data_IF_318184663479
#
_entry.id   IF_318184663479
#
_cell.length_a   1.000
_cell.length_b   1.000
_cell.length_c   1.000
_cell.angle_alpha   90.00
_cell.angle_beta   90.00
_cell.angle_gamma   90.00
#
_symmetry.space_group_name_H-M   'P 1'
#
loop_
_entity.id
_entity.type
_entity.pdbx_description
1 polymer ?
#
# COMPACT_ATOMS: atom_id res chain seq x y z
N UNK A 1 -45.97 -20.03 26.40
CA UNK A 1 -44.62 -20.89 25.83
C UNK A 1 -44.38 -20.16 24.86
N UNK A 2 -45.15 -20.41 23.83
CA UNK A 2 -44.86 -20.06 22.08
C UNK A 2 -44.48 -18.60 22.17
N UNK A 3 -45.11 -17.41 22.51
CA UNK A 3 -44.57 -16.30 22.43
C UNK A 3 -43.47 -15.81 22.91
N UNK A 4 -42.99 -16.70 24.19
CA UNK A 4 -41.54 -16.70 24.56
C UNK A 4 -40.12 -17.15 23.54
N UNK A 5 -40.77 -18.12 23.04
CA UNK A 5 -39.62 -18.59 22.02
C UNK A 5 -39.74 -17.72 21.11
N UNK A 6 -40.62 -17.04 20.43
CA UNK A 6 -40.39 -15.83 19.40
C UNK A 6 -39.50 -14.37 19.63
N UNK A 7 -39.79 -14.52 20.61
CA UNK A 7 -38.89 -13.15 21.41
C UNK A 7 -37.57 -14.19 21.85
N UNK A 8 -37.08 -14.77 21.83
CA UNK A 8 -35.75 -15.03 22.26
C UNK A 8 -35.02 -15.10 21.44
N UNK A 9 -35.84 -16.32 19.95
CA UNK A 9 -34.88 -16.18 18.62
C UNK A 9 -35.28 -15.44 17.54
N UNK A 10 -36.00 -13.94 17.82
CA UNK A 10 -35.52 -12.65 17.25
C UNK A 10 -34.54 -11.55 17.95
N UNK A 11 -34.21 -12.21 18.90
CA UNK A 11 -33.43 -11.26 20.05
C UNK A 11 -31.75 -12.25 19.61
N UNK A 12 -31.93 -13.23 19.28
CA UNK A 12 -30.47 -14.23 18.67
C UNK A 12 -30.18 -13.96 17.07
N UNK A 13 -31.33 -13.25 16.31
CA UNK A 13 -31.22 -13.04 15.23
C UNK A 13 -30.45 -11.89 15.17
N UNK A 14 -31.15 -11.04 15.85
CA UNK A 14 -30.48 -9.48 15.94
C UNK A 14 -28.98 -9.11 16.00
N UNK A 15 -28.49 -10.36 17.60
CA UNK A 15 -27.27 -10.33 18.07
C UNK A 15 -26.52 -11.19 16.74
N UNK A 16 -26.58 -11.67 15.70
CA UNK A 16 -26.12 -12.42 15.11
C UNK A 16 -25.33 -11.31 13.99
N UNK A 17 -26.07 -9.88 13.93
CA UNK A 17 -25.53 -9.15 12.76
C UNK A 17 -24.64 -8.44 13.29
N UNK A 18 -24.47 -8.21 14.75
CA UNK A 18 -23.35 -6.96 14.85
C UNK A 18 -21.82 -7.48 14.67
N UNK A 19 -21.88 -9.26 14.26
CA UNK A 19 -20.35 -9.31 14.33
C UNK A 19 -20.09 -9.40 12.79
N UNK A 20 -20.65 -8.77 11.50
CA UNK A 20 -20.42 -8.18 9.86
C UNK A 20 -19.61 -6.93 10.28
N UNK A 21 -17.85 -6.86 9.85
CA UNK A 21 -17.79 -5.73 9.34
C UNK A 21 -16.47 -5.16 10.75
N UNK A 22 -15.17 -6.26 10.92
CA UNK A 22 -13.79 -6.05 11.37
C UNK A 22 -13.26 -5.50 10.02
N UNK A 23 -12.97 -4.27 9.86
CA UNK A 23 -12.02 -3.96 8.94
C UNK A 23 -10.67 -4.58 9.20
N UNK A 24 -10.27 -5.40 8.55
CA UNK A 24 -9.22 -6.12 8.83
C UNK A 24 -7.75 -4.86 8.92
N UNK A 25 -7.57 -4.24 9.97
CA UNK A 25 -6.58 -3.80 10.29
C UNK A 25 -5.02 -3.97 10.20
N UNK A 26 -5.09 -5.14 10.32
CA UNK A 26 -3.86 -5.92 10.45
C UNK A 26 -3.51 -6.62 9.03
N UNK A 27 -4.19 -6.18 7.36
CA UNK A 27 -3.82 -6.76 6.30
C UNK A 27 -2.89 -5.39 6.14
N UNK A 28 -1.75 -6.03 4.87
CA UNK A 28 -0.72 -5.06 4.34
C UNK A 28 -1.51 -3.55 4.13
N UNK A 29 -2.48 -4.11 3.28
CA UNK A 29 -3.01 -2.71 2.76
C UNK A 29 -3.83 -2.09 3.83
N UNK A 30 -4.15 -2.30 4.71
CA UNK A 30 -4.59 -1.32 5.59
C UNK A 30 -3.20 -0.60 6.45
N UNK A 31 -2.48 -1.67 6.43
CA UNK A 31 -0.89 -0.88 6.78
C UNK A 31 -0.37 0.20 6.27
N UNK A 32 0.14 0.16 4.73
CA UNK A 32 0.17 0.82 3.89
C UNK A 32 -0.37 2.06 3.81
N UNK A 33 -1.90 1.69 3.60
CA UNK A 33 -2.70 3.23 3.59
C UNK A 33 -1.87 4.95 3.91
N UNK A 34 -2.33 5.31 3.61
CA UNK A 34 -2.04 7.02 3.50
C UNK A 34 -1.17 7.81 3.15
N UNK A 35 -0.41 8.82 3.56
CA UNK A 35 0.60 9.29 3.07
C UNK A 35 1.57 8.82 3.85
N UNK A 36 2.88 8.86 2.62
CA UNK A 36 4.39 8.98 3.29
C UNK A 36 5.06 9.54 2.59
N UNK A 37 6.18 10.45 3.36
CA UNK A 37 7.12 11.15 2.56
C UNK A 37 8.14 10.25 2.29
N UNK A 38 8.67 10.34 0.69
CA UNK A 38 9.88 9.73 0.37
C UNK A 38 11.13 10.07 0.78
N UNK A 39 11.92 9.86 1.49
CA UNK A 39 13.13 10.15 2.20
C UNK A 39 14.30 9.86 0.78
N UNK A 40 14.28 8.46 0.47
CA UNK A 40 15.39 8.24 -0.68
C UNK A 40 14.77 6.97 -1.43
N UNK A 41 15.18 7.03 -2.87
CA UNK A 41 14.94 5.93 -3.41
C UNK A 41 16.55 5.08 -4.08
N UNK A 42 16.96 3.83 -4.03
CA UNK A 42 18.07 3.29 -4.40
C UNK A 42 17.34 2.59 -5.49
N UNK A 43 18.19 3.32 -6.73
CA UNK A 43 17.49 2.20 -8.16
C UNK A 43 19.12 1.33 -8.49
N UNK A 44 19.25 0.21 -9.19
CA UNK A 44 19.86 -0.50 -9.38
C UNK A 44 19.13 -1.42 -10.92
N UNK A 45 20.08 -1.83 -11.63
CA UNK A 45 19.90 -2.64 -12.84
C UNK A 45 19.21 -1.94 -13.81
N UNK A 46 19.55 -0.39 -14.01
CA UNK A 46 19.00 0.21 -15.26
C UNK A 46 20.19 0.28 -16.24
N UNK A 47 20.07 -0.02 -17.65
CA UNK A 47 21.04 -0.40 -18.76
C UNK A 47 22.10 1.00 -18.63
N UNK A 48 21.16 2.04 -18.71
CA UNK A 48 22.15 3.48 -18.59
C UNK A 48 22.95 3.33 -16.83
N UNK A 49 24.27 3.24 -16.50
CA UNK A 49 24.39 3.40 -15.52
C UNK A 49 24.26 5.07 -14.47
N UNK A 50 24.16 5.95 -15.17
CA UNK A 50 23.66 7.35 -14.79
C UNK A 50 22.38 6.92 -13.94
N UNK A 51 21.53 6.43 -14.30
CA UNK A 51 20.37 6.20 -13.63
C UNK A 51 19.98 5.00 -12.54
N UNK A 52 21.31 4.59 -12.13
CA UNK A 52 21.30 3.80 -11.26
C UNK A 52 22.50 4.64 -9.54
N UNK A 53 21.59 4.47 -9.02
CA UNK A 53 22.60 4.99 -7.44
C UNK A 53 21.47 5.49 -6.70
N UNK A 54 21.44 6.50 -5.95
CA UNK A 54 21.10 6.57 -4.44
C UNK A 54 20.30 8.40 -4.56
N UNK A 55 19.13 8.03 -4.86
CA UNK A 55 18.37 9.56 -5.10
C UNK A 55 17.89 10.15 -3.85
N UNK A 56 18.04 11.40 -3.35
CA UNK A 56 17.39 11.76 -1.89
C UNK A 56 16.30 13.39 -2.50
N UNK A 57 15.78 12.77 -1.60
CA UNK A 57 14.34 13.39 -1.94
C UNK A 57 13.75 14.35 -0.53
N UNK A 58 12.98 15.19 -0.76
CA UNK A 58 13.02 16.50 0.17
C UNK A 58 11.26 15.80 0.73
N UNK A 59 11.00 16.53 2.19
CA UNK A 59 9.66 16.17 2.67
C UNK A 59 8.51 16.72 1.59
N UNK A 60 8.96 17.39 0.77
CA UNK A 60 7.52 17.40 -0.48
C UNK A 60 7.55 16.81 -1.19
N UNK A 61 7.87 15.45 -1.21
CA UNK A 61 8.20 14.21 -2.13
C UNK A 61 7.22 13.16 -1.42
N UNK A 62 6.41 12.46 -2.22
CA UNK A 62 5.58 11.82 -1.19
C UNK A 62 5.10 10.58 -2.53
N UNK A 63 4.76 9.52 -1.43
CA UNK A 63 3.95 8.52 -2.16
C UNK A 63 2.57 8.32 -1.29
N UNK A 64 1.32 8.49 -2.02
CA UNK A 64 0.26 8.78 -0.68
C UNK A 64 -0.62 6.97 -1.18
N UNK A 65 -0.87 5.60 -0.98
CA UNK A 65 -1.79 4.74 -0.90
C UNK A 65 -3.46 5.39 -0.48
N UNK A 66 -4.23 5.63 -1.49
CA UNK A 66 -5.32 6.34 -1.49
C UNK A 66 -6.44 5.29 -1.10
N UNK A 67 -7.04 5.81 0.53
CA UNK A 67 -8.23 5.10 0.91
C UNK A 67 -8.94 5.05 0.53
N UNK A 68 -9.63 5.17 -1.41
CA UNK A 68 -10.43 5.40 -1.95
C UNK A 68 -10.81 3.67 -2.62
N UNK A 69 -12.23 3.80 -2.84
CA UNK A 69 -12.64 2.59 -3.55
C UNK A 69 -11.82 1.93 -5.17
N UNK A 70 -10.97 2.69 -5.22
CA UNK A 70 -9.95 2.79 -6.86
C UNK A 70 -8.70 2.83 -6.31
N UNK A 71 -8.18 2.07 -5.38
CA UNK A 71 -7.19 1.38 -4.83
C UNK A 71 -6.09 2.25 -5.68
N UNK A 72 -6.46 3.80 -5.32
CA UNK A 72 -5.55 4.42 -6.13
C UNK A 72 -3.68 4.95 -5.64
N UNK A 73 -2.76 4.82 -6.23
CA UNK A 73 -1.45 5.06 -5.51
C UNK A 73 -0.75 6.89 -6.21
N UNK A 74 -0.28 7.57 -5.45
CA UNK A 74 0.04 8.73 -6.14
C UNK A 74 1.38 8.94 -5.93
N UNK A 75 2.02 8.66 -6.70
CA UNK A 75 3.86 9.46 -6.55
C UNK A 75 4.19 9.95 -7.00
N UNK A 76 4.47 11.58 -5.89
CA UNK A 76 5.31 13.18 -6.83
C UNK A 76 6.53 12.76 -5.85
N UNK A 77 7.11 12.99 -6.97
CA UNK A 77 8.68 13.31 -6.65
C UNK A 77 9.22 14.79 -7.76
N UNK A 78 9.68 15.33 -6.98
CA UNK A 78 10.89 16.58 -7.84
C UNK A 78 9.55 17.21 -8.54
N UNK A 79 8.24 17.67 -7.82
CA UNK A 79 7.01 18.30 -8.23
C UNK A 79 6.52 17.40 -9.92
N UNK A 80 6.88 15.94 -9.99
CA UNK A 80 6.06 15.37 -10.70
C UNK A 80 4.86 14.83 -10.26
N UNK A 81 4.29 14.70 -10.47
CA UNK A 81 3.05 13.58 -10.14
C UNK A 81 2.37 12.57 -10.67
N UNK A 82 2.84 11.73 -10.62
CA UNK A 82 1.85 10.05 -11.23
C UNK A 82 1.34 9.46 -10.42
N UNK A 83 -0.30 9.39 -11.06
CA UNK A 83 -1.14 8.32 -10.67
C UNK A 83 -1.05 7.02 -11.36
N UNK A 84 -1.51 6.38 -10.28
CA UNK A 84 -1.32 4.72 -10.61
C UNK A 84 -2.33 3.96 -9.47
N UNK A 85 -2.44 2.60 -9.80
CA UNK A 85 -3.31 1.87 -9.02
C UNK A 85 -2.24 0.47 -8.13
N UNK A 86 -2.86 0.52 -6.83
CA UNK A 86 -2.23 -0.28 -5.91
C UNK A 86 -2.90 -1.96 -5.51
N UNK A 87 -2.49 -2.62 -5.50
CA UNK A 87 -2.86 -4.34 -5.30
C UNK A 87 -2.60 -4.85 -4.56
N UNK A 88 -3.01 -5.15 -2.95
CA UNK A 88 -2.13 -5.74 -1.89
C UNK A 88 -2.24 -7.56 -2.37
N UNK A 89 -1.53 -7.87 -1.94
CA UNK A 89 -0.99 -9.60 -1.71
C UNK A 89 -1.02 -10.10 -0.25
N UNK A 90 -1.32 -11.60 -0.08
CA UNK A 90 -1.24 -11.95 0.85
C UNK A 90 0.12 -11.77 1.31
N UNK A 91 0.74 -11.54 2.62
CA UNK A 91 2.00 -11.68 3.31
C UNK A 91 2.69 -10.22 3.17
N UNK A 92 3.80 -9.62 2.41
CA UNK A 92 4.60 -8.47 2.57
C UNK A 92 4.61 -7.60 1.36
N UNK A 93 3.61 -8.62 0.60
CA UNK A 93 4.24 -8.42 -1.33
C UNK A 93 2.67 -7.10 -1.76
N UNK A 94 3.24 -6.84 -2.39
CA UNK A 94 1.74 -5.44 -3.15
C UNK A 94 2.36 -5.48 -4.33
N UNK A 95 1.45 -5.15 -5.60
CA UNK A 95 1.84 -4.33 -6.55
C UNK A 95 1.47 -3.17 -6.91
N UNK A 96 2.32 -2.13 -7.94
CA UNK A 96 1.89 -0.87 -8.26
C UNK A 96 1.58 -1.03 -9.60
N UNK A 97 0.60 -0.11 -10.44
CA UNK A 97 0.64 -0.22 -12.07
C UNK A 97 0.82 1.09 -11.99
N UNK A 98 1.48 1.86 -12.68
CA UNK A 98 1.79 2.78 -13.12
C UNK A 98 1.48 3.46 -14.91
N UNK A 99 1.18 4.79 -15.50
CA UNK A 99 0.90 4.28 -16.93
C UNK A 99 2.68 3.81 -17.70
N UNK A 100 4.01 3.96 -16.96
CA UNK A 100 5.24 4.10 -17.17
C UNK A 100 5.25 2.01 -17.00
N UNK A 101 4.69 1.31 -16.52
CA UNK A 101 4.35 0.10 -16.07
C UNK A 101 4.25 -0.66 -14.92
N UNK A 102 4.23 -1.75 -14.30
CA UNK A 102 4.04 -2.65 -13.10
C UNK A 102 5.34 -2.84 -12.54
N UNK A 103 5.02 -2.38 -11.19
CA UNK A 103 5.93 -3.35 -10.37
C UNK A 103 5.72 -4.17 -9.39
N UNK A 104 6.43 -5.33 -8.95
CA UNK A 104 6.52 -5.74 -8.18
C UNK A 104 7.02 -5.96 -6.55
N UNK A 105 6.08 -5.38 -5.46
CA UNK A 105 6.73 -4.95 -4.56
C UNK A 105 6.52 -5.94 -3.35
N UNK A 106 7.27 -5.78 -2.89
CA UNK A 106 8.28 -6.49 -1.01
C UNK A 106 8.36 -5.92 0.22
N UNK A 107 7.59 -5.50 0.75
CA UNK A 107 8.02 -4.65 2.03
C UNK A 107 9.06 -5.29 3.03
N UNK A 108 9.77 -4.67 3.68
CA UNK A 108 11.14 -4.99 4.13
C UNK A 108 11.06 -4.33 5.56
N UNK A 109 10.56 -3.45 5.94
CA UNK A 109 9.93 -2.43 7.05
C UNK A 109 8.67 -2.42 7.41
N UNK A 110 8.47 -2.14 7.98
CA UNK A 110 6.63 -1.66 8.29
C UNK A 110 6.46 -1.34 9.73
N UNK A 111 6.55 0.05 10.10
CA UNK A 111 5.95 0.09 11.49
C UNK A 111 5.05 1.50 11.07
N UNK A 112 4.32 2.26 12.23
CA UNK A 112 3.50 3.33 12.06
C UNK A 112 4.17 4.45 11.49
N UNK A 113 5.31 4.14 11.49
CA UNK A 113 6.38 5.59 11.15
C UNK A 113 7.37 5.49 10.03
N UNK A 114 7.57 4.41 9.70
CA UNK A 114 8.19 3.60 8.76
C UNK A 114 7.96 2.48 7.71
N UNK A 115 7.85 3.01 6.33
CA UNK A 115 7.90 1.68 5.07
C UNK A 115 9.06 1.67 4.73
N UNK A 116 9.76 0.56 4.54
CA UNK A 116 10.68 0.32 3.20
C UNK A 116 10.06 -0.80 2.25
N UNK A 117 10.69 -0.57 1.08
CA UNK A 117 10.02 -1.89 -0.21
C UNK A 117 10.85 -1.83 -1.01
N UNK A 118 10.61 -2.72 -1.44
CA UNK A 118 11.66 -2.47 -3.26
C UNK A 118 10.88 -3.02 -3.47
N UNK A 119 10.72 -2.41 -4.83
CA UNK A 119 9.74 -2.19 -6.05
C UNK A 119 10.77 -2.81 -7.57
N UNK A 120 10.78 -4.35 -8.12
CA UNK A 120 10.83 -4.53 -8.88
C UNK A 120 10.27 -4.43 -10.46
N UNK A 121 10.50 -3.86 -11.03
CA UNK A 121 9.76 -3.56 -12.71
C UNK A 121 9.59 -4.40 -13.31
N UNK A 122 8.67 -4.52 -13.65
CA UNK A 122 7.90 -5.98 -14.49
C UNK A 122 8.55 -5.91 -16.25
N UNK A 123 9.21 -6.65 -16.56
CA UNK A 123 10.26 -6.42 -18.30
C UNK A 123 11.08 -5.91 -17.97
N UNK A 124 11.50 -5.88 -16.76
CA UNK A 124 13.28 -4.83 -16.82
C UNK A 124 14.07 -5.72 -15.86
N UNK A 125 15.49 -5.26 -15.90
CA UNK A 125 16.10 -5.56 -14.39
C UNK A 125 16.34 -4.59 -13.06
N UNK A 126 15.76 -3.48 -13.68
CA UNK A 126 15.41 -2.47 -12.56
C UNK A 126 14.67 -2.56 -11.40
N UNK A 127 15.57 -2.82 -10.55
CA UNK A 127 15.05 -2.75 -8.73
C UNK A 127 15.17 -0.92 -8.32
N UNK A 128 13.85 -0.69 -7.30
CA UNK A 128 13.90 0.77 -6.93
C UNK A 128 13.78 0.30 -5.32
N UNK A 129 14.50 0.35 -4.27
CA UNK A 129 14.31 0.51 -2.81
C UNK A 129 14.09 1.95 -2.40
N UNK A 130 12.87 1.73 -1.90
CA UNK A 130 11.86 2.77 -1.33
C UNK A 130 12.33 2.93 0.00
N UNK A 131 12.56 3.94 0.66
CA UNK A 131 12.70 4.78 2.12
C UNK A 131 11.62 5.78 2.67
N UNK A 132 10.78 5.25 3.11
CA UNK A 132 9.62 6.02 3.56
C UNK A 132 9.35 6.54 5.22
N UNK A 133 9.04 7.34 5.39
CA UNK A 133 8.85 8.22 6.55
C UNK A 133 7.38 8.43 6.68
N UNK A 134 6.54 8.69 8.09
CA UNK A 134 5.17 9.69 8.63
C UNK A 134 5.09 10.10 9.86
#
# INVERSE_FOLDING_TARGET
MKRQITLLSLFMMVTATLFSCKKDETSLKARIMGKWTVNKIEVSGNTNPLQNGTFNYTMNDYIDFKANEDDQVELSLTNQRTIGTYTASLGNDFNMVFPEGSSYCTVSVLSGTQLEFTAKIDKTNIVKKYYLTR
#
